data_IF_159513728188
#
_entry.id   IF_159513728188
#
_cell.length_a   1.000
_cell.length_b   1.000
_cell.length_c   1.000
_cell.angle_alpha   90.00
_cell.angle_beta   90.00
_cell.angle_gamma   90.00
#
_symmetry.space_group_name_H-M   'P 1'
#
loop_
_entity.id
_entity.type
_entity.pdbx_description
1 polymer ?
#
# COMPACT_ATOMS: atom_id res chain seq x y z
N UNK A 1 -0.46 -13.23 5.28
CA UNK A 1 -1.09 -11.58 5.52
C UNK A 1 -2.57 -11.25 4.43
N UNK A 2 -3.26 -11.29 5.05
CA UNK A 2 -4.94 -10.92 4.23
C UNK A 2 -4.43 -9.77 3.45
N UNK A 3 -5.51 -10.20 1.98
CA UNK A 3 -5.83 -9.32 1.30
C UNK A 3 -6.32 -8.01 2.12
N UNK A 4 -6.17 -6.48 1.56
CA UNK A 4 -6.18 -5.29 2.62
C UNK A 4 -5.60 -5.37 3.60
N UNK A 5 -4.56 -5.89 4.32
CA UNK A 5 -4.00 -5.79 5.43
C UNK A 5 -2.93 -4.44 4.94
N UNK A 6 -3.09 -3.80 6.14
CA UNK A 6 -2.37 -2.49 5.89
C UNK A 6 -0.80 -3.10 7.08
N UNK A 7 0.27 -2.63 6.51
CA UNK A 7 1.74 -2.94 6.32
C UNK A 7 2.68 -1.96 6.74
N UNK A 8 3.61 -1.58 7.72
CA UNK A 8 4.34 -0.72 7.65
C UNK A 8 5.64 -1.61 6.59
N UNK A 9 5.85 -0.10 5.75
CA UNK A 9 7.12 -0.16 5.04
C UNK A 9 8.38 -0.54 5.39
N UNK A 10 9.23 -1.59 5.33
CA UNK A 10 10.57 -1.10 6.09
C UNK A 10 11.75 -1.21 5.33
N UNK A 11 11.44 -1.35 4.28
CA UNK A 11 12.55 -1.00 2.83
C UNK A 11 13.08 0.27 3.17
N UNK A 12 14.04 0.50 1.60
CA UNK A 12 14.82 1.80 1.61
C UNK A 12 13.78 3.11 1.22
N UNK A 13 12.99 2.67 0.96
CA UNK A 13 12.14 4.21 1.17
C UNK A 13 10.65 4.16 1.98
N UNK A 14 11.07 3.79 3.30
CA UNK A 14 10.17 3.66 4.02
C UNK A 14 9.62 5.18 4.84
N UNK A 15 10.65 5.95 4.61
CA UNK A 15 10.42 7.28 5.20
C UNK A 15 9.37 8.24 4.24
N UNK A 16 9.69 8.09 2.90
CA UNK A 16 8.50 8.57 1.86
C UNK A 16 7.31 7.79 1.47
N UNK A 17 7.05 6.02 1.59
CA UNK A 17 6.06 5.01 2.00
C UNK A 17 6.13 4.55 2.69
N UNK A 18 5.39 5.27 3.96
CA UNK A 18 5.58 4.54 5.49
C UNK A 18 4.67 3.70 5.29
N UNK A 19 3.76 2.96 4.95
CA UNK A 19 3.17 2.04 4.36
C UNK A 19 2.46 1.19 2.98
N UNK A 20 1.79 0.23 3.24
CA UNK A 20 2.04 -0.41 1.89
C UNK A 20 0.63 -1.59 2.23
N UNK A 21 -0.18 -1.32 1.18
CA UNK A 21 -1.67 -2.43 1.23
C UNK A 21 -1.84 -3.31 0.74
N UNK A 22 -1.90 -4.46 1.05
CA UNK A 22 -2.21 -5.78 0.60
C UNK A 22 -3.33 -6.09 -0.58
N UNK A 23 -2.93 -5.82 -1.93
CA UNK A 23 -3.71 -6.45 -2.74
C UNK A 23 -4.47 -6.73 -3.74
N UNK A 24 -3.66 -7.86 -3.28
CA UNK A 24 -3.25 -9.48 -3.80
C UNK A 24 -4.12 -10.62 -3.30
N UNK A 25 -4.97 -10.75 -3.72
CA UNK A 25 -5.81 -12.14 -3.92
C UNK A 25 -5.78 -13.58 -3.35
N UNK A 26 -5.76 -13.47 -2.07
CA UNK A 26 -5.43 -15.20 -1.28
C UNK A 26 -5.11 -15.87 -2.33
N UNK A 27 -5.89 -16.04 -3.27
CA UNK A 27 -5.50 -17.54 -4.46
C UNK A 27 -4.04 -17.43 -4.76
N UNK A 28 -3.16 -16.52 -4.63
CA UNK A 28 -1.86 -16.63 -5.00
C UNK A 28 -0.69 -16.27 -3.67
N UNK A 29 -1.78 -16.96 -2.23
CA UNK A 29 -1.19 -17.30 -1.16
C UNK A 29 0.88 -17.68 -0.73
N UNK A 30 0.78 -18.37 -1.69
CA UNK A 30 1.89 -19.47 -2.44
C UNK A 30 3.19 -18.25 -2.89
N UNK A 31 2.48 -17.96 -3.55
CA UNK A 31 3.50 -16.56 -4.44
C UNK A 31 4.38 -15.81 -3.14
N UNK A 32 5.94 -15.87 -3.27
CA UNK A 32 7.20 -15.30 -2.65
C UNK A 32 6.84 -13.79 -2.75
N UNK A 33 6.33 -13.17 -3.25
CA UNK A 33 6.20 -11.83 -3.49
C UNK A 33 4.65 -11.10 -3.76
N UNK A 34 4.14 -10.19 -3.05
CA UNK A 34 3.02 -9.71 -2.61
C UNK A 34 2.91 -8.09 -3.71
N UNK A 35 1.89 -8.32 -4.31
CA UNK A 35 0.93 -7.25 -4.95
C UNK A 35 0.57 -6.20 -4.25
N UNK A 36 1.57 -4.81 -3.90
CA UNK A 36 0.50 -4.03 -3.22
C UNK A 36 0.53 -2.60 -3.86
N UNK A 37 -0.01 -1.96 -2.75
CA UNK A 37 -0.42 -0.43 -3.21
C UNK A 37 0.50 0.59 -2.25
N UNK A 38 1.88 1.36 -2.78
CA UNK A 38 2.36 2.13 -1.37
C UNK A 38 1.35 3.38 -1.25
N UNK A 39 1.29 3.63 -0.07
CA UNK A 39 1.06 4.77 0.89
C UNK A 39 1.84 5.71 1.60
N UNK A 40 1.74 7.15 0.72
CA UNK A 40 2.09 8.28 1.04
C UNK A 40 1.65 9.30 2.20
N UNK A 41 2.31 9.75 2.31
CA UNK A 41 1.78 10.77 3.09
C UNK A 41 0.92 11.91 2.41
N UNK A 42 0.05 12.44 3.48
CA UNK A 42 -1.06 13.22 2.47
C UNK A 42 -0.21 14.44 2.12
N UNK A 43 0.55 15.14 2.74
CA UNK A 43 1.42 16.06 2.58
C UNK A 43 2.19 16.07 1.68
N UNK A 44 2.73 15.33 0.95
CA UNK A 44 3.37 14.79 -0.45
C UNK A 44 2.27 15.29 -1.22
N UNK A 45 1.19 14.74 -1.34
CA UNK A 45 0.19 14.47 -1.95
C UNK A 45 -0.08 15.98 -2.17
N UNK A 46 -0.70 16.94 -3.37
CA UNK A 46 -1.24 17.91 -3.82
C UNK A 46 -2.67 17.77 -3.72
N UNK A 47 -3.66 18.93 -3.98
CA UNK A 47 -5.17 18.66 -3.74
C UNK A 47 -5.71 17.65 -3.91
N UNK A 48 -6.07 16.72 -3.26
CA UNK A 48 -6.80 15.12 -3.71
C UNK A 48 -8.53 15.31 -3.34
N UNK A 49 -8.41 15.40 -4.84
CA UNK A 49 -10.34 15.73 -4.99
C UNK A 49 -10.83 14.42 -4.96
N UNK A 50 -11.59 13.96 -4.05
CA UNK A 50 -12.87 12.79 -4.01
C UNK A 50 -13.65 13.03 -4.69
N UNK A 51 -13.73 12.36 -6.31
CA UNK A 51 -14.43 12.19 -7.29
C UNK A 51 -15.48 11.50 -6.95
N UNK A 52 -16.09 11.46 -5.33
CA UNK A 52 -17.59 10.76 -5.13
C UNK A 52 -18.57 11.51 -5.62
N UNK A 53 -19.23 11.11 -7.12
CA UNK A 53 -20.13 11.50 -7.47
C UNK A 53 -21.00 10.25 -7.04
#
# INVERSE_FOLDING_TARGET
MAQFDVHRNMGKHRDDIPYVVLVQSSLYDSYRRRVVVPMVRKSTLGKVSNLAT
#
